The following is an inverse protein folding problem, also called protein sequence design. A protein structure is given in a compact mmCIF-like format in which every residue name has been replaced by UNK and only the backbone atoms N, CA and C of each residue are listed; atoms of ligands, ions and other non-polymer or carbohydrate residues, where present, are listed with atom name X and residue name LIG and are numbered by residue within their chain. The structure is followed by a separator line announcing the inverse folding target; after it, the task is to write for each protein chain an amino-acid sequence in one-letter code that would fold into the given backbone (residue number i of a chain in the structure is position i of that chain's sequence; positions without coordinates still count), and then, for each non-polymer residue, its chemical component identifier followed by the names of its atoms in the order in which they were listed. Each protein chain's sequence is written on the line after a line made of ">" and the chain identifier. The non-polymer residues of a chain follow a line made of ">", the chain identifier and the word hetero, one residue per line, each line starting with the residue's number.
data_IF_761729075041
#
_entry.id   IF_761729075041
#
_cell.length_a   1.000
_cell.length_b   1.000
_cell.length_c   1.000
_cell.angle_alpha   90.00
_cell.angle_beta   90.00
_cell.angle_gamma   90.00
#
_symmetry.space_group_name_H-M   'P 1'
#
loop_
_entity.id
_entity.type
_entity.pdbx_description
1 polymer ?
#
# COMPACT_ATOMS: atom_id res chain seq x y z
N UNK A 1 16.16 -12.98 8.60
CA UNK A 1 15.31 -11.25 8.48
C UNK A 1 16.77 -10.70 7.36
N UNK A 2 15.76 -10.04 6.02
CA UNK A 2 16.63 -9.24 5.65
C UNK A 2 17.35 -8.11 5.95
N UNK A 3 18.41 -7.35 5.19
CA UNK A 3 19.52 -6.25 6.03
C UNK A 3 18.14 -5.05 6.58
N UNK A 4 17.42 -4.62 5.30
CA UNK A 4 16.74 -3.75 5.93
C UNK A 4 15.51 -3.76 7.55
N UNK A 5 15.49 -5.03 7.59
CA UNK A 5 14.52 -5.41 8.44
C UNK A 5 15.41 -5.72 10.04
N UNK A 6 17.04 -6.01 9.87
CA UNK A 6 18.14 -6.14 10.49
C UNK A 6 18.29 -4.35 10.96
N UNK A 7 18.16 -3.32 10.24
CA UNK A 7 18.76 -1.88 10.36
C UNK A 7 17.42 -1.03 11.12
N UNK A 8 16.45 -1.82 10.56
CA UNK A 8 15.24 -1.13 11.14
C UNK A 8 14.99 -1.75 12.79
N UNK A 9 15.17 -2.47 12.95
CA UNK A 9 14.77 -3.06 14.57
C UNK A 9 16.61 -2.76 15.59
N UNK A 10 17.64 -2.49 14.24
CA UNK A 10 18.81 -1.48 15.28
C UNK A 10 19.11 -0.40 15.42
N UNK A 11 17.71 0.39 15.22
CA UNK A 11 17.23 1.51 15.36
C UNK A 11 17.87 2.83 14.40
N UNK A 12 18.27 2.28 12.88
CA UNK A 12 18.78 3.19 12.03
C UNK A 12 17.89 4.08 11.55
N UNK A 13 16.46 3.75 11.63
CA UNK A 13 15.52 4.51 10.72
C UNK A 13 13.96 4.82 11.67
N UNK A 14 13.85 6.61 11.81
CA UNK A 14 13.30 6.85 12.93
C UNK A 14 12.10 6.26 12.62
N UNK A 15 11.83 6.26 10.98
CA UNK A 15 10.50 6.24 10.93
C UNK A 15 10.44 5.46 9.61
N UNK A 16 9.23 4.65 9.05
CA UNK A 16 8.92 4.22 8.08
C UNK A 16 7.16 4.16 7.73
N UNK A 17 7.43 4.97 6.42
CA UNK A 17 6.52 5.51 5.92
C UNK A 17 5.73 4.22 4.92
N UNK A 18 4.74 3.58 5.02
CA UNK A 18 4.41 2.07 3.86
C UNK A 18 2.40 2.96 4.31
N UNK A 19 1.99 1.22 3.37
CA UNK A 19 0.41 1.43 3.70
C UNK A 19 0.47 0.73 5.07
N UNK A 20 -0.97 0.63 5.52
CA UNK A 20 -1.35 0.60 6.28
C UNK A 20 -1.23 -1.03 7.17
N UNK A 21 -0.85 -2.05 6.29
CA UNK A 21 -1.06 -3.33 6.27
C UNK A 21 0.20 -3.82 7.42
N UNK A 22 1.18 -2.39 6.98
CA UNK A 22 2.63 -2.73 7.47
C UNK A 22 2.40 -2.81 9.30
N UNK A 23 1.42 -1.93 9.42
CA UNK A 23 1.19 -2.20 11.19
C UNK A 23 0.87 -3.95 11.50
N UNK A 24 -0.04 -4.32 10.90
CA UNK A 24 -0.04 -5.60 11.64
C UNK A 24 1.54 -6.62 10.94
N UNK A 25 2.46 -6.66 10.02
CA UNK A 25 3.26 -7.18 10.07
C UNK A 25 4.26 -6.81 10.87
N UNK A 26 4.35 -5.97 11.47
CA UNK A 26 5.17 -4.95 12.59
C UNK A 26 4.80 -5.50 14.14
N UNK A 27 3.59 -5.86 14.26
CA UNK A 27 3.04 -6.43 16.05
C UNK A 27 3.00 -7.78 15.42
N UNK A 28 3.28 -8.51 14.89
CA UNK A 28 3.32 -9.84 14.65
C UNK A 28 5.02 -10.58 14.49
N UNK A 29 5.46 -9.82 13.31
CA UNK A 29 6.97 -10.63 13.09
C UNK A 29 8.26 -9.85 13.94
N UNK A 30 7.83 -8.62 14.83
CA UNK A 30 9.03 -7.57 15.97
C UNK A 30 8.16 -7.31 16.83
N UNK A 31 8.23 -8.55 17.60
CA UNK A 31 7.71 -8.21 18.98
C UNK A 31 8.79 -7.22 19.80
N UNK A 32 9.87 -7.32 19.70
CA UNK A 32 10.86 -6.30 20.33
C UNK A 32 11.02 -5.05 20.35
N UNK A 33 9.94 -4.55 19.14
CA UNK A 33 9.31 -2.79 19.13
C UNK A 33 7.95 -2.49 19.66
N UNK A 34 7.33 -3.93 20.59
CA UNK A 34 6.04 -3.64 21.47
C UNK A 34 6.21 -2.28 22.46
N UNK A 35 5.20 -1.34 22.36
CA UNK A 35 5.46 -0.37 23.13
C UNK A 35 6.40 0.84 22.49
N UNK A 36 7.25 0.88 21.22
CA UNK A 36 8.37 1.76 21.17
C UNK A 36 7.92 2.28 19.90
N UNK A 37 6.78 2.00 18.99
CA UNK A 37 5.81 2.48 17.76
C UNK A 37 5.36 3.41 18.09
N UNK A 38 4.76 4.65 17.10
CA UNK A 38 3.57 5.39 16.75
C UNK A 38 3.24 4.76 15.92
N UNK A 39 1.49 5.23 15.24
CA UNK A 39 1.43 5.19 14.12
C UNK A 39 0.64 6.90 14.01
N UNK A 40 1.23 7.56 12.74
CA UNK A 40 0.81 9.00 12.64
C UNK A 40 0.41 9.13 10.63
N UNK A 41 0.02 10.37 10.41
CA UNK A 41 -0.54 10.80 9.02
C UNK A 41 1.25 10.59 8.52
N UNK A 42 1.07 10.40 7.01
CA UNK A 42 2.18 11.05 6.70
C UNK A 42 2.45 12.45 6.04
N UNK A 43 3.66 12.99 6.08
CA UNK A 43 4.11 14.06 6.13
C UNK A 43 3.27 14.98 4.87
N UNK A 44 2.85 15.84 5.29
CA UNK A 44 2.43 16.55 4.42
C UNK A 44 3.38 17.03 3.02
N UNK A 45 2.84 18.00 1.98
CA UNK A 45 3.91 18.24 1.01
C UNK A 45 3.04 19.51 0.35
N UNK A 46 3.53 20.78 0.66
CA UNK A 46 3.60 22.33 0.36
C UNK A 46 3.43 23.10 1.74
N UNK A 47 2.69 24.40 1.60
CA UNK A 47 3.04 25.36 2.08
C UNK A 47 1.68 25.32 3.99
N UNK A 48 1.30 24.47 3.49
CA UNK A 48 0.31 24.03 4.93
C UNK A 48 -0.44 22.41 5.20
N UNK A 49 -0.22 22.05 6.05
CA UNK A 49 -0.41 20.59 6.81
C UNK A 49 -2.36 20.73 6.26
N UNK A 50 -3.14 21.42 5.94
CA UNK A 50 -4.19 21.39 5.35
C UNK A 50 -4.14 20.90 4.31
N UNK A 51 -3.23 20.91 3.28
CA UNK A 51 -3.08 20.28 2.00
C UNK A 51 -2.83 18.93 1.68
N UNK A 52 -2.79 18.23 3.02
CA UNK A 52 -2.46 16.82 3.09
C UNK A 52 -2.99 16.26 2.16
N UNK A 53 -2.14 15.36 1.09
CA UNK A 53 -2.70 13.94 0.05
C UNK A 53 -2.28 12.88 1.04
N UNK A 54 -2.76 11.98 1.22
CA UNK A 54 -2.50 10.69 1.17
C UNK A 54 -2.43 9.78 -0.13
N UNK A 55 -1.72 8.65 -0.37
CA UNK A 55 -1.14 7.92 -1.54
C UNK A 55 -2.06 6.69 -1.09
N UNK A 56 -2.34 5.32 -1.59
CA UNK A 56 -2.35 4.33 -1.46
C UNK A 56 -1.11 3.49 -2.18
N UNK A 57 -0.38 2.55 -1.26
CA UNK A 57 0.61 1.72 -1.04
C UNK A 57 0.06 0.35 -0.82
N UNK A 58 0.02 -0.88 -1.92
CA UNK A 58 -0.27 -1.99 -2.22
C UNK A 58 -1.60 -2.17 -1.92
N UNK A 59 -2.36 -3.02 -1.54
CA UNK A 59 -3.83 -3.13 -1.43
C UNK A 59 -4.04 -4.45 -2.10
N UNK A 60 -4.71 -5.02 -1.85
CA UNK A 60 -4.89 -6.76 -2.54
C UNK A 60 -6.37 -6.92 -3.53
N UNK A 61 -6.53 -7.55 -4.23
CA UNK A 61 -7.89 -7.58 -5.01
C UNK A 61 -7.64 -9.20 -5.36
N UNK A 62 -8.68 -10.35 -5.41
CA UNK A 62 -8.97 -11.23 -6.28
C UNK A 62 -9.43 -10.68 -7.52
N UNK A 63 -9.08 -11.67 -8.46
CA UNK A 63 -9.52 -11.60 -9.88
C UNK A 63 -9.81 -12.85 -10.37
N UNK A 64 -10.51 -13.23 -11.10
CA UNK A 64 -10.96 -14.57 -11.75
C UNK A 64 -10.18 -14.15 -13.23
N UNK A 65 -8.87 -15.59 -13.50
CA UNK A 65 -8.47 -15.87 -14.96
C UNK A 65 -9.39 -15.47 -15.88
N UNK A 66 -8.76 -15.19 -16.59
CA UNK A 66 -9.56 -15.48 -17.97
C UNK A 66 -9.69 -17.17 -18.38
N UNK A 67 -9.22 -17.93 -18.41
CA UNK A 67 -9.17 -19.38 -18.34
C UNK A 67 -10.24 -20.02 -17.55
N UNK A 68 -11.12 -19.35 -16.80
CA UNK A 68 -11.78 -20.10 -15.76
C UNK A 68 -12.81 -20.51 -16.63
N UNK A 69 -13.43 -21.87 -16.29
CA UNK A 69 -14.25 -22.20 -17.13
C UNK A 69 -15.86 -21.89 -16.86
N UNK A 70 -16.39 -21.41 -17.53
CA UNK A 70 -18.06 -21.49 -17.76
C UNK A 70 -18.79 -21.47 -16.74
N UNK A 71 -18.63 -22.68 -16.37
CA UNK A 71 -19.53 -23.58 -15.61
C UNK A 71 -19.17 -23.01 -13.62
N UNK A 72 -18.18 -22.73 -13.76
CA UNK A 72 -17.10 -22.26 -12.54
C UNK A 72 -17.70 -20.68 -12.21
N UNK A 73 -17.83 -19.72 -13.15
CA UNK A 73 -17.29 -18.31 -13.03
C UNK A 73 -18.15 -17.98 -11.70
N UNK A 74 -19.61 -18.20 -11.72
CA UNK A 74 -20.78 -17.82 -10.83
C UNK A 74 -20.15 -18.53 -9.66
N UNK A 75 -19.76 -19.22 -9.40
CA UNK A 75 -19.22 -19.62 -8.20
C UNK A 75 -17.68 -18.83 -7.42
N UNK A 76 -16.84 -18.40 -8.29
CA UNK A 76 -15.57 -17.86 -8.34
C UNK A 76 -16.29 -16.37 -8.33
N UNK A 77 -16.87 -15.66 -8.85
CA UNK A 77 -17.82 -14.46 -8.66
C UNK A 77 -18.12 -14.50 -7.29
N UNK A 78 -19.16 -15.08 -6.55
CA UNK A 78 -19.71 -15.35 -5.27
C UNK A 78 -18.74 -15.59 -4.23
N UNK A 79 -17.80 -16.36 -4.36
CA UNK A 79 -16.62 -16.43 -3.31
C UNK A 79 -16.11 -15.00 -3.42
N UNK A 80 -15.10 -14.35 -4.42
CA UNK A 80 -14.67 -13.33 -4.31
C UNK A 80 -15.63 -12.15 -3.65
N UNK A 81 -16.63 -11.84 -4.04
CA UNK A 81 -17.37 -11.24 -3.22
C UNK A 81 -17.79 -11.23 -1.94
N UNK A 82 -18.24 -12.09 -1.73
CA UNK A 82 -18.15 -13.27 -0.42
C UNK A 82 -17.09 -12.57 0.74
N UNK A 83 -15.72 -13.17 0.02
CA UNK A 83 -14.60 -13.19 1.24
C UNK A 83 -14.18 -11.77 1.48
N UNK A 84 -14.27 -10.94 0.28
CA UNK A 84 -14.26 -9.55 0.38
C UNK A 84 -14.94 -8.22 1.05
N UNK A 85 -16.44 -8.79 1.40
CA UNK A 85 -17.47 -7.65 1.93
C UNK A 85 -18.39 -8.66 2.66
N UNK A 86 -18.49 -10.43 2.76
CA UNK A 86 -19.67 -10.12 3.75
C UNK A 86 -19.35 -9.71 5.19
N UNK A 87 -19.78 -9.45 6.03
CA UNK A 87 -19.76 -9.11 7.28
C UNK A 87 -18.89 -9.88 8.11
N UNK A 88 -19.59 -11.50 7.74
CA UNK A 88 -18.90 -12.71 8.75
C UNK A 88 -17.10 -12.96 7.99
N UNK A 89 -17.05 -12.91 6.67
CA UNK A 89 -15.98 -12.65 6.28
C UNK A 89 -14.85 -11.73 6.47
N UNK A 90 -15.20 -10.26 6.72
CA UNK A 90 -14.34 -9.46 7.46
C UNK A 90 -14.44 -9.81 9.06
N UNK A 91 -15.22 -9.98 9.31
CA UNK A 91 -14.86 -10.46 10.80
C UNK A 91 -14.13 -11.11 11.22
N UNK A 92 -13.91 -12.25 9.89
CA UNK A 92 -13.13 -13.51 10.02
C UNK A 92 -11.81 -12.91 9.57
N UNK A 93 -11.75 -11.69 8.84
CA UNK A 93 -10.34 -11.43 8.71
C UNK A 93 -9.80 -10.48 9.75
N UNK A 94 -10.32 -9.52 10.52
CA UNK A 94 -10.21 -8.96 12.00
C UNK A 94 -9.42 -10.31 12.93
N UNK A 95 -10.51 -11.35 13.23
CA UNK A 95 -10.24 -12.26 14.12
C UNK A 95 -9.05 -13.17 14.18
N UNK A 96 -8.96 -13.54 12.93
CA UNK A 96 -7.71 -14.88 12.51
C UNK A 96 -7.13 -14.05 11.50
N UNK A 97 -7.03 -13.31 10.40
CA UNK A 97 -6.99 -12.54 9.68
C UNK A 97 -5.25 -11.47 9.97
N UNK A 98 -5.39 -11.39 10.80
CA UNK A 98 -4.11 -10.47 11.35
C UNK A 98 -4.44 -9.08 11.57
N UNK A 99 -5.76 -8.83 11.54
CA UNK A 99 -6.72 -7.17 11.97
C UNK A 99 -6.15 -6.16 10.48
N UNK A 100 -6.10 -6.76 9.05
CA UNK A 100 -6.10 -5.24 8.51
C UNK A 100 -7.25 -4.74 8.25
N UNK A 101 -6.69 -3.54 7.92
CA UNK A 101 -7.54 -2.89 6.57
C UNK A 101 -8.48 -2.87 6.16
N UNK A 102 -9.57 -2.75 6.19
CA UNK A 102 -9.94 -4.15 4.54
C UNK A 102 -11.06 -2.72 3.69
N UNK A 103 -11.06 -2.41 2.64
CA UNK A 103 -11.86 -1.73 1.79
C UNK A 103 -13.03 -2.37 1.53
N UNK A 104 -13.43 -2.84 2.58
CA UNK A 104 -14.93 -3.39 2.26
C UNK A 104 -15.47 -1.85 3.24
N UNK A 105 -17.38 -1.78 2.64
CA UNK A 105 -17.69 -0.95 2.58
C UNK A 105 -18.44 -0.84 4.20
N UNK A 106 -19.06 -1.68 4.46
CA UNK A 106 -19.03 -2.10 6.25
C UNK A 106 -17.85 -1.79 7.38
N UNK A 107 -16.86 -2.10 6.44
CA UNK A 107 -15.11 -1.92 7.33
C UNK A 107 -14.58 -0.46 7.22
N UNK A 108 -15.06 0.41 5.99
CA UNK A 108 -14.91 1.85 5.82
C UNK A 108 -15.67 2.62 7.25
N UNK A 109 -17.14 2.34 7.31
CA UNK A 109 -17.63 2.91 8.61
C UNK A 109 -17.76 2.67 9.39
N UNK A 110 -16.58 1.42 9.94
CA UNK A 110 -16.79 0.60 11.38
C UNK A 110 -16.27 1.71 12.29
N UNK A 111 -17.37 2.25 13.15
CA UNK A 111 -16.81 2.80 14.35
C UNK A 111 -15.78 2.21 15.46
N UNK A 112 -16.17 0.82 16.05
CA UNK A 112 -15.66 -0.05 16.63
C UNK A 112 -14.04 -0.21 16.53
N UNK A 113 -13.93 -0.82 15.05
CA UNK A 113 -12.63 -0.57 14.48
C UNK A 113 -11.75 0.50 14.45
N UNK A 114 -12.41 1.57 14.05
CA UNK A 114 -11.69 2.62 14.19
C UNK A 114 -11.49 3.07 15.75
N UNK A 115 -12.05 2.80 16.71
CA UNK A 115 -11.88 2.57 18.65
C UNK A 115 -11.26 1.91 18.76
N UNK A 116 -10.42 0.39 18.48
CA UNK A 116 -10.24 -0.44 18.41
C UNK A 116 -8.76 0.04 19.13
N UNK A 117 -8.27 -0.63 20.15
CA UNK A 117 -6.81 -0.61 21.12
C UNK A 117 -6.26 -2.05 20.95
N UNK A 118 -4.72 -2.22 21.23
CA UNK A 118 -4.24 -3.03 21.38
C UNK A 118 -2.61 -2.91 22.23
N UNK A 119 -2.18 -3.86 22.82
CA UNK A 119 -1.06 -3.61 23.55
C UNK A 119 0.31 -3.02 23.37
N UNK A 120 0.49 -3.73 22.01
CA UNK A 120 1.53 -3.23 20.98
C UNK A 120 2.23 -2.03 20.78
N UNK A 121 0.90 -1.32 20.65
CA UNK A 121 0.37 0.43 20.15
C UNK A 121 0.55 1.13 21.98
N UNK A 122 0.74 0.58 22.52
CA UNK A 122 0.47 1.50 24.03
C UNK A 122 -1.00 2.00 24.26
N UNK A 123 -2.25 1.03 23.68
CA UNK A 123 -3.37 1.33 24.41
C UNK A 123 -4.12 2.23 23.05
N UNK A 124 -3.31 2.84 21.79
CA UNK A 124 -3.26 3.74 20.75
C UNK A 124 -4.22 3.26 19.54
N UNK A 125 -5.12 4.43 19.25
CA UNK A 125 -6.15 3.91 17.83
C UNK A 125 -5.60 4.04 16.86
N UNK A 126 -4.90 3.06 16.73
CA UNK A 126 -3.84 2.88 15.56
C UNK A 126 -4.87 2.95 14.13
N UNK A 127 -5.98 2.05 13.85
CA UNK A 127 -6.89 2.10 13.15
C UNK A 127 -7.49 3.73 12.98
N UNK A 128 -7.89 4.47 13.82
CA UNK A 128 -8.66 6.09 13.16
C UNK A 128 -7.37 6.67 12.77
N UNK A 129 -6.20 6.60 13.01
CA UNK A 129 -4.72 7.08 11.18
C UNK A 129 -5.52 6.53 10.39
N UNK A 130 -5.64 5.39 10.21
CA UNK A 130 -5.66 4.89 8.80
C UNK A 130 -7.05 5.51 8.51
N UNK A 131 -8.07 5.65 9.04
CA UNK A 131 -9.21 5.78 8.36
C UNK A 131 -8.93 7.31 8.04
N UNK A 132 -8.23 8.21 9.15
CA UNK A 132 -7.90 9.57 8.79
C UNK A 132 -7.20 10.05 7.47
N UNK A 133 -5.99 8.90 7.40
CA UNK A 133 -5.57 8.82 6.27
C UNK A 133 -6.25 8.69 4.61
N UNK A 134 -7.21 7.44 5.15
CA UNK A 134 -7.91 6.91 4.09
C UNK A 134 -9.33 7.69 3.48
N UNK A 135 -9.41 8.99 4.42
CA UNK A 135 -10.11 10.36 3.82
C UNK A 135 -9.43 11.21 3.13
N UNK A 136 -7.99 11.11 2.84
CA UNK A 136 -7.18 12.06 2.31
C UNK A 136 -6.38 11.48 1.34
N UNK A 137 -7.17 10.53 0.63
CA UNK A 137 -6.07 9.69 -0.41
C UNK A 137 -6.34 11.05 -1.71
N UNK A 138 -5.95 11.07 -2.62
CA UNK A 138 -5.21 11.52 -3.82
C UNK A 138 -6.15 10.11 -4.82
N UNK A 139 -7.39 11.16 -5.39
CA UNK A 139 -7.98 10.03 -6.36
C UNK A 139 -7.61 10.29 -7.52
N UNK A 140 -7.38 11.40 -7.43
CA UNK A 140 -6.56 12.40 -9.08
C UNK A 140 -5.08 11.20 -8.84
N UNK A 141 -5.56 10.26 -9.45
CA UNK A 141 -4.13 9.17 -10.14
C UNK A 141 -4.27 7.38 -10.68
N UNK A 142 -3.57 7.62 -11.73
CA UNK A 142 -4.03 6.28 -12.58
C UNK A 142 -2.64 5.38 -12.50
N UNK A 143 -2.61 4.66 -12.44
CA UNK A 143 -1.55 3.23 -13.29
C UNK A 143 -1.55 3.06 -14.53
N UNK A 144 -0.20 3.10 -14.62
CA UNK A 144 0.25 3.01 -16.10
C UNK A 144 -0.26 1.30 -16.81
N UNK A 145 -0.78 1.16 -18.05
CA UNK A 145 -1.77 -0.02 -18.17
C UNK A 145 -0.43 -1.55 -18.62
N UNK A 146 1.18 -0.57 -18.18
CA UNK A 146 1.87 -1.81 -18.15
C UNK A 146 2.56 -1.70 -16.71
N UNK A 147 2.35 -1.66 -15.79
CA UNK A 147 2.59 -1.44 -14.90
C UNK A 147 3.65 -2.91 -13.85
N UNK A 148 3.81 -3.71 -14.55
CA UNK A 148 5.16 -4.56 -14.36
C UNK A 148 6.22 -4.08 -14.96
N UNK A 149 6.25 -3.65 -16.25
CA UNK A 149 7.38 -3.06 -17.02
C UNK A 149 7.48 -1.39 -15.95
N UNK A 150 6.99 -0.82 -16.12
CA UNK A 150 6.82 0.52 -15.27
C UNK A 150 8.35 0.44 -14.22
N UNK A 151 7.17 -0.85 -13.02
CA UNK A 151 7.99 -1.24 -11.81
C UNK A 151 9.34 -1.81 -12.10
N UNK A 152 9.68 -2.55 -13.06
CA UNK A 152 11.30 -3.24 -13.52
C UNK A 152 11.74 -2.18 -13.94
N UNK A 153 11.72 -1.37 -15.10
CA UNK A 153 12.59 -0.33 -15.52
C UNK A 153 12.61 0.67 -14.14
N UNK A 154 11.88 0.71 -13.28
CA UNK A 154 12.37 1.64 -12.08
C UNK A 154 13.49 0.99 -11.24
N UNK A 155 13.38 -0.50 -11.01
CA UNK A 155 14.72 -0.84 -10.25
C UNK A 155 15.44 -1.02 -11.02
N UNK A 156 15.87 -1.39 -12.41
CA UNK A 156 17.17 -1.11 -13.32
C UNK A 156 17.47 0.54 -13.50
N UNK A 157 16.62 1.52 -13.38
CA UNK A 157 16.80 2.58 -14.22
C UNK A 157 17.55 4.07 -12.42
N UNK A 158 15.86 3.70 -11.61
CA UNK A 158 16.09 4.88 -10.78
C UNK A 158 16.96 4.24 -9.39
N UNK A 159 16.55 2.87 -9.04
CA UNK A 159 17.05 1.99 -7.68
C UNK A 159 18.70 2.38 -7.22
N UNK A 160 19.26 1.98 -9.08
CA UNK A 160 21.26 2.27 -8.83
C UNK A 160 21.40 3.59 -8.43
N UNK A 161 20.73 4.44 -8.35
CA UNK A 161 21.20 5.65 -7.80
C UNK A 161 20.48 6.29 -6.48
N UNK A 162 20.07 5.23 -5.99
CA UNK A 162 19.97 6.00 -4.58
C UNK A 162 20.32 5.91 -3.71
N UNK A 163 21.66 6.48 -3.98
CA UNK A 163 23.18 6.57 -2.89
C UNK A 163 22.81 8.26 -2.75
N UNK A 164 23.86 8.12 -2.25
CA UNK A 164 24.50 9.36 -1.13
C UNK A 164 24.90 10.46 -2.52
N UNK A 165 25.49 9.91 -3.64
CA UNK A 165 26.02 10.91 -4.60
C UNK A 165 25.45 10.37 -6.13
N UNK A 166 23.97 9.90 -6.06
CA UNK A 166 23.16 9.35 -7.22
C UNK A 166 22.94 10.59 -7.82
N UNK A 167 22.56 10.41 -8.99
CA UNK A 167 21.48 11.38 -10.11
C UNK A 167 20.53 10.91 -10.32
N UNK A 168 19.66 10.99 -9.72
CA UNK A 168 18.03 10.95 -9.72
C UNK A 168 17.47 12.11 -10.57
N UNK A 169 17.49 13.25 -10.65
CA UNK A 169 17.08 13.83 -11.85
C UNK A 169 17.52 12.86 -13.32
N UNK A 170 18.73 13.15 -13.75
CA UNK A 170 19.04 12.04 -15.12
C UNK A 170 18.24 10.95 -14.58
N UNK A 171 18.44 10.37 -13.49
CA UNK A 171 17.95 8.58 -14.07
C UNK A 171 16.23 8.85 -13.79
N UNK A 172 15.28 9.33 -13.13
CA UNK A 172 13.91 10.12 -13.38
C UNK A 172 13.82 10.05 -15.09
N UNK A 173 14.87 10.82 -15.27
CA UNK A 173 14.48 11.56 -16.99
C UNK A 173 14.48 10.35 -17.49
N UNK A 174 15.58 9.42 -17.65
CA UNK A 174 16.08 8.25 -18.47
C UNK A 174 14.60 6.75 -18.18
N UNK A 175 13.91 6.74 -17.02
CA UNK A 175 12.84 5.94 -16.91
C UNK A 175 11.86 6.33 -17.46
N UNK A 176 11.55 7.99 -17.49
CA UNK A 176 10.79 8.44 -18.19
C UNK A 176 10.74 8.19 -19.94
N UNK A 177 11.98 8.39 -20.26
CA UNK A 177 12.13 8.06 -22.18
C UNK A 177 12.04 6.75 -22.21
N UNK A 178 12.48 6.04 -21.68
CA UNK A 178 12.21 4.32 -21.31
C UNK A 178 11.28 3.67 -21.58
N UNK A 179 10.10 4.72 -20.51
CA UNK A 179 8.77 3.86 -20.54
C UNK A 179 7.75 4.80 -22.08
N UNK A 180 8.17 5.93 -22.41
CA UNK A 180 7.87 6.73 -23.85
C UNK A 180 8.34 5.36 -24.75
N UNK A 181 9.49 4.85 -25.00
CA UNK A 181 10.03 3.55 -25.99
C UNK A 181 9.53 2.89 -25.37
N UNK A 182 9.04 2.29 -24.84
CA UNK A 182 8.33 0.99 -24.44
C UNK A 182 6.75 1.00 -24.83
N UNK A 183 6.32 1.82 -24.33
CA UNK A 183 4.74 2.54 -25.03
C UNK A 183 4.57 2.08 -26.20
N UNK A 184 5.38 3.04 -26.73
CA UNK A 184 5.52 3.03 -28.47
C UNK A 184 5.74 1.94 -29.19
N UNK A 185 6.74 1.05 -29.14
CA UNK A 185 6.56 -0.25 -29.34
C UNK A 185 5.85 -1.10 -28.92
N UNK A 186 4.95 -0.89 -27.70
CA UNK A 186 3.83 -1.63 -27.61
C UNK A 186 2.70 -1.61 -28.37
N UNK A 187 2.44 -0.26 -29.22
CA UNK A 187 1.57 0.43 -29.47
C UNK A 187 0.50 1.33 -29.10
N UNK A 188 1.42 1.49 -28.01
CA UNK A 188 0.43 2.76 -27.26
C UNK A 188 0.89 3.92 -27.84
N UNK A 189 -0.28 5.25 -27.82
CA UNK A 189 -0.29 6.72 -28.49
C UNK A 189 0.27 6.93 -27.23
N UNK A 190 1.56 8.10 -26.86
CA UNK A 190 2.04 8.95 -26.21
C UNK A 190 1.94 10.20 -26.39
N UNK A 191 1.18 10.84 -25.32
CA UNK A 191 1.34 12.55 -25.56
C UNK A 191 1.78 13.26 -25.16
N UNK A 192 1.83 14.36 -25.29
CA UNK A 192 2.55 16.28 -24.60
C UNK A 192 3.82 15.12 -23.89
N UNK A 193 4.81 14.50 -24.79
CA UNK A 193 6.16 14.79 -24.55
C UNK A 193 6.89 16.05 -24.36
#
# INVERSE_FOLDING_TARGET
>A
TDQFTRDFLDGRYATWIDGCWRGALIASNMPSLEGKMTVELPPAYGDSSADLKTATIGGSMLAMTSACPKEKRAAAIAYMNWVSSDPDAIEAWQSYGGSYFNAAKSFQTDSEQANSTDDFSRGEKVKAVYFESASKINDDWDVLPFNSQYAQEFVDTVVPELTEDGDLYNALGKWQSNLETYAEDQGFNVVDK
#
